data_IF_860712934179
#
_entry.id   IF_860712934179
#
_cell.length_a   1.000
_cell.length_b   1.000
_cell.length_c   1.000
_cell.angle_alpha   90.00
_cell.angle_beta   90.00
_cell.angle_gamma   90.00
#
_symmetry.space_group_name_H-M   'P 1'
#
loop_
_entity.id
_entity.type
_entity.pdbx_description
1 polymer ?
#
# COMPACT_ATOMS: atom_id res chain seq x y z
N UNK A 1 -4.14 8.73 -2.89
CA UNK A 1 -4.60 7.30 -2.72
C UNK A 1 -4.02 6.32 -3.62
N UNK A 2 -3.58 7.00 -5.03
CA UNK A 2 -2.77 6.46 -5.84
C UNK A 2 -1.37 6.52 -5.57
N UNK A 3 -1.02 6.85 -5.32
CA UNK A 3 0.38 6.31 -4.32
C UNK A 3 0.48 5.27 -3.23
N UNK A 4 -0.42 5.54 -2.09
CA UNK A 4 -0.86 4.16 -1.60
C UNK A 4 -1.35 2.68 -2.14
N UNK A 5 -1.77 2.94 -3.59
CA UNK A 5 -2.41 1.74 -4.33
C UNK A 5 -0.83 1.35 -4.71
N UNK A 6 -0.30 2.36 -5.50
CA UNK A 6 0.99 1.50 -6.34
C UNK A 6 2.20 1.78 -5.63
N UNK A 7 2.20 -0.03 -4.98
CA UNK A 7 3.94 -0.37 -4.11
C UNK A 7 4.99 -0.36 -4.95
N UNK A 8 6.13 0.02 -4.42
CA UNK A 8 7.13 -0.89 -5.30
C UNK A 8 7.59 -2.23 -5.64
N UNK A 9 6.33 -3.15 -4.75
CA UNK A 9 6.21 -4.56 -5.67
C UNK A 9 5.55 -4.36 -6.49
N UNK A 10 4.72 -3.64 -7.20
CA UNK A 10 4.36 -3.54 -8.57
C UNK A 10 4.81 -3.67 -9.92
N UNK A 11 5.80 -2.37 -8.89
CA UNK A 11 6.46 -1.65 -10.51
C UNK A 11 7.52 -2.35 -10.62
N UNK A 12 8.12 -3.31 -9.88
CA UNK A 12 8.94 -4.68 -10.41
C UNK A 12 8.22 -5.35 -10.80
N UNK A 13 7.32 -6.04 -10.43
CA UNK A 13 6.41 -7.64 -10.70
C UNK A 13 5.79 -7.17 -11.92
N UNK A 14 5.34 -6.28 -12.96
CA UNK A 14 4.33 -6.17 -13.58
C UNK A 14 5.54 -6.32 -14.75
N UNK A 15 6.50 -5.21 -15.10
CA UNK A 15 7.66 -5.63 -16.32
C UNK A 15 8.16 -7.13 -16.31
N UNK A 16 8.33 -7.45 -15.12
CA UNK A 16 8.67 -9.05 -15.21
C UNK A 16 7.65 -9.79 -14.97
N UNK A 17 6.07 -9.82 -15.14
CA UNK A 17 5.21 -10.48 -15.60
C UNK A 17 4.67 -10.38 -16.90
N UNK A 18 5.42 -9.00 -17.65
CA UNK A 18 4.94 -8.78 -19.02
C UNK A 18 6.12 -9.29 -19.92
N UNK A 19 7.41 -9.24 -19.45
CA UNK A 19 8.40 -10.22 -20.04
C UNK A 19 8.19 -11.41 -20.02
N UNK A 20 7.28 -12.43 -19.18
CA UNK A 20 6.59 -13.35 -19.34
C UNK A 20 5.53 -14.01 -19.85
N UNK A 21 4.78 -13.43 -19.44
CA UNK A 21 3.62 -13.49 -19.90
C UNK A 21 2.70 -12.52 -21.10
N UNK A 22 3.27 -11.51 -21.38
CA UNK A 22 2.85 -10.62 -22.91
C UNK A 22 1.87 -9.99 -21.47
N UNK A 23 1.00 -9.58 -22.33
CA UNK A 23 -0.01 -8.25 -21.76
C UNK A 23 -1.65 -9.00 -21.48
N UNK A 24 -0.91 -10.03 -20.47
CA UNK A 24 -2.20 -10.84 -20.23
C UNK A 24 -2.27 -10.21 -18.72
N UNK A 25 -1.41 -9.75 -17.97
CA UNK A 25 -1.96 -8.45 -16.59
C UNK A 25 -2.78 -7.48 -16.97
N UNK A 26 -2.83 -7.17 -18.19
CA UNK A 26 -3.84 -5.89 -18.85
C UNK A 26 -5.23 -6.57 -18.26
N UNK A 27 -5.92 -7.27 -18.28
CA UNK A 27 -7.38 -8.01 -18.05
C UNK A 27 -7.31 -7.59 -16.65
N UNK A 28 -6.46 -8.17 -15.72
CA UNK A 28 -6.24 -7.67 -14.20
C UNK A 28 -6.48 -6.09 -14.11
N UNK A 29 -5.63 -5.03 -15.08
CA UNK A 29 -5.57 -3.99 -14.89
C UNK A 29 -7.26 -3.21 -14.53
N UNK A 30 -7.71 -3.97 -15.95
CA UNK A 30 -8.74 -3.28 -16.90
C UNK A 30 -9.63 -3.58 -15.52
N UNK A 31 -9.89 -4.95 -15.11
CA UNK A 31 -10.34 -5.18 -14.07
C UNK A 31 -10.90 -4.18 -12.71
N UNK A 32 -9.30 -4.01 -12.34
CA UNK A 32 -9.12 -3.35 -10.93
C UNK A 32 -9.68 -1.65 -11.68
N UNK A 33 -9.51 -1.16 -13.15
CA UNK A 33 -10.23 0.22 -13.44
C UNK A 33 -11.44 0.31 -13.38
N UNK A 34 -12.47 -0.99 -13.57
CA UNK A 34 -13.73 -0.89 -13.57
C UNK A 34 -14.19 -1.08 -12.17
N UNK A 35 -13.69 -2.03 -11.80
CA UNK A 35 -14.20 -1.85 -10.03
C UNK A 35 -13.97 -0.48 -9.17
N UNK A 36 -12.95 0.05 -9.71
CA UNK A 36 -12.32 1.60 -9.19
C UNK A 36 -13.78 2.47 -9.35
N UNK A 37 -13.87 2.57 -10.64
CA UNK A 37 -15.53 3.22 -11.27
C UNK A 37 -16.57 2.86 -10.44
N UNK A 38 -16.89 1.49 -10.49
CA UNK A 38 -17.63 1.49 -9.75
C UNK A 38 -18.03 1.91 -7.84
N UNK A 39 -17.00 1.47 -7.19
CA UNK A 39 -16.31 2.45 -6.06
C UNK A 39 -17.03 3.77 -5.60
N UNK A 40 -16.50 4.49 -6.74
CA UNK A 40 -16.04 6.07 -7.37
C UNK A 40 -17.86 6.14 -7.46
N UNK A 41 -18.50 6.09 -8.18
CA UNK A 41 -19.77 6.13 -8.94
C UNK A 41 -20.69 5.99 -8.16
N UNK A 42 -20.67 4.48 -7.38
CA UNK A 42 -22.02 4.06 -7.00
C UNK A 42 -21.49 4.16 -5.68
N UNK A 43 -20.59 3.27 -4.97
CA UNK A 43 -20.56 3.15 -3.44
C UNK A 43 -20.04 4.22 -2.54
N UNK A 44 -19.37 5.12 -3.09
CA UNK A 44 -19.09 6.34 -2.55
C UNK A 44 -20.09 7.03 -2.05
N UNK A 45 -21.00 7.59 -3.32
CA UNK A 45 -22.13 8.36 -3.03
C UNK A 45 -23.44 7.53 -2.05
N UNK A 46 -23.55 6.37 -2.52
CA UNK A 46 -24.34 5.80 -1.11
C UNK A 46 -24.02 6.06 -0.09
N UNK A 47 -22.70 5.36 0.34
CA UNK A 47 -22.21 5.57 1.70
C UNK A 47 -22.27 7.19 2.14
N UNK A 48 -21.88 8.55 1.19
CA UNK A 48 -22.28 9.29 1.70
C UNK A 48 -23.32 10.03 1.98
N UNK A 49 -25.08 9.25 1.18
CA UNK A 49 -25.88 9.33 1.63
C UNK A 49 -26.22 9.27 2.72
N UNK A 50 -25.91 7.99 3.08
CA UNK A 50 -26.35 6.91 4.38
C UNK A 50 -25.19 7.83 5.62
N UNK A 51 -24.31 9.02 5.45
CA UNK A 51 -23.47 9.56 6.49
C UNK A 51 -23.03 8.55 7.69
N UNK A 52 -22.59 7.73 6.90
CA UNK A 52 -21.42 6.28 8.01
C UNK A 52 -20.30 6.94 7.14
N UNK A 53 -19.59 6.74 8.80
CA UNK A 53 -18.00 7.08 8.66
C UNK A 53 -16.85 6.43 8.59
N UNK A 54 -17.66 4.92 8.63
CA UNK A 54 -17.18 3.61 8.09
C UNK A 54 -17.97 3.01 7.42
N UNK A 55 -17.04 2.24 6.83
CA UNK A 55 -17.80 0.86 6.15
C UNK A 55 -18.83 -0.39 6.96
N UNK A 56 -18.02 -0.35 7.68
CA UNK A 56 -18.57 -1.64 8.31
C UNK A 56 -19.76 -0.68 9.51
N UNK A 57 -19.89 0.07 9.83
CA UNK A 57 -20.86 1.15 10.42
C UNK A 57 -22.28 1.08 9.73
N UNK A 58 -22.04 0.82 8.31
CA UNK A 58 -23.33 0.40 7.21
C UNK A 58 -24.19 -0.76 7.94
N UNK A 59 -23.01 -2.13 8.30
CA UNK A 59 -23.08 -3.16 8.54
C UNK A 59 -23.77 -3.30 10.02
N UNK A 60 -23.80 -2.52 10.60
CA UNK A 60 -24.41 -2.44 11.93
C UNK A 60 -25.81 -2.19 11.99
N UNK A 61 -26.15 -0.89 10.77
CA UNK A 61 -27.36 -0.50 10.76
C UNK A 61 -27.80 -1.59 10.10
N UNK A 62 -27.77 -2.64 9.00
CA UNK A 62 -28.33 -3.75 8.49
C UNK A 62 -28.42 -4.97 8.54
N UNK A 63 -27.43 -5.39 9.64
CA UNK A 63 -26.96 -6.60 10.11
C UNK A 63 -26.76 -7.01 11.31
N UNK A 64 -27.38 -5.66 11.80
CA UNK A 64 -26.29 -5.72 13.45
C UNK A 64 -25.29 -5.45 14.33
N UNK A 65 -25.18 -5.29 15.63
CA UNK A 65 -23.46 -5.37 16.13
C UNK A 65 -22.82 -6.05 15.49
N UNK A 66 -23.31 -7.73 15.88
CA UNK A 66 -22.29 -8.64 15.96
C UNK A 66 -21.60 -8.58 14.31
N UNK A 67 -22.32 -8.20 13.21
CA UNK A 67 -21.51 -8.10 12.11
C UNK A 67 -20.56 -7.04 12.02
N UNK A 68 -21.31 -5.86 12.38
CA UNK A 68 -20.05 -4.98 12.48
C UNK A 68 -18.78 -5.00 13.57
N UNK A 69 -18.71 -5.59 14.31
CA UNK A 69 -17.80 -6.30 15.38
C UNK A 69 -16.59 -7.41 14.49
N UNK A 70 -17.44 -8.05 14.05
CA UNK A 70 -16.62 -8.88 13.21
C UNK A 70 -15.70 -8.76 11.46
N UNK A 71 -16.83 -7.99 11.02
CA UNK A 71 -16.10 -6.73 10.07
C UNK A 71 -15.23 -6.30 10.62
N UNK A 72 -15.16 -5.72 11.51
CA UNK A 72 -13.86 -4.23 11.98
C UNK A 72 -12.52 -5.27 12.46
N UNK A 73 -12.95 -6.57 12.94
CA UNK A 73 -11.73 -7.56 13.46
C UNK A 73 -10.94 -8.12 12.44
N UNK A 74 -11.63 -8.47 11.43
CA UNK A 74 -11.07 -8.59 10.45
C UNK A 74 -10.10 -7.55 9.64
N UNK A 75 -10.58 -6.69 9.26
CA UNK A 75 -10.24 -5.38 8.80
C UNK A 75 -8.83 -5.44 9.68
N UNK A 76 -9.21 -5.01 11.17
CA UNK A 76 -7.76 -4.67 11.61
C UNK A 76 -6.95 -5.69 11.32
N UNK A 77 -7.09 -7.31 11.85
CA UNK A 77 -5.82 -8.05 11.40
C UNK A 77 -5.56 -7.97 10.03
N UNK A 78 -6.07 -8.18 9.16
CA UNK A 78 -6.06 -8.15 7.58
C UNK A 78 -5.18 -6.94 7.69
N UNK A 79 -5.02 -5.75 8.02
CA UNK A 79 -4.56 -4.64 7.87
C UNK A 79 -3.28 -4.81 8.67
N UNK A 80 -3.18 -5.04 10.00
CA UNK A 80 -1.80 -5.06 10.85
C UNK A 80 -0.91 -6.23 10.40
N UNK A 81 -1.73 -7.27 9.69
CA UNK A 81 -0.79 -8.47 8.66
C UNK A 81 -0.53 -7.77 7.91
N UNK A 82 -0.99 -6.97 7.15
CA UNK A 82 -0.11 -6.51 5.98
C UNK A 82 0.96 -5.40 6.26
N UNK A 83 0.78 -4.54 7.28
CA UNK A 83 1.65 -3.36 8.19
C UNK A 83 2.98 -3.83 8.30
N UNK A 84 2.83 -5.25 9.41
CA UNK A 84 3.92 -6.15 9.95
C UNK A 84 4.61 -6.64 8.73
N UNK A 85 4.37 -7.71 7.65
CA UNK A 85 4.79 -7.87 6.59
C UNK A 85 5.63 -6.92 5.81
N UNK A 86 5.29 -5.69 5.75
CA UNK A 86 6.06 -4.40 5.32
C UNK A 86 7.52 -4.15 6.26
N UNK A 87 7.13 -4.15 7.19
CA UNK A 87 8.04 -3.76 8.29
C UNK A 87 9.01 -4.49 8.38
N UNK A 88 8.46 -6.08 8.58
CA UNK A 88 9.67 -7.44 7.89
C UNK A 88 10.73 -7.17 6.74
N UNK A 89 9.72 -7.12 5.90
CA UNK A 89 10.96 -7.06 5.27
C UNK A 89 11.88 -5.72 4.98
N UNK A 90 11.71 -4.69 4.99
CA UNK A 90 12.62 -3.40 5.37
C UNK A 90 13.06 -3.94 6.47
N UNK A 91 12.82 -4.64 7.52
CA UNK A 91 13.89 -5.04 8.69
C UNK A 91 14.90 -5.74 7.53
N UNK A 92 14.35 -7.09 7.20
CA UNK A 92 15.72 -8.00 6.57
C UNK A 92 16.12 -7.30 5.57
N UNK A 93 15.90 -6.13 4.81
CA UNK A 93 16.86 -5.63 3.52
C UNK A 93 17.73 -4.89 4.73
N UNK A 94 17.51 -4.19 5.82
CA UNK A 94 18.69 -3.25 6.50
C UNK A 94 19.15 -4.16 7.46
N UNK A 95 18.79 -5.32 7.83
CA UNK A 95 19.98 -6.32 8.73
C UNK A 95 21.15 -7.10 7.46
N UNK A 96 20.42 -7.64 6.40
CA UNK A 96 21.85 -7.61 5.41
C UNK A 96 22.63 -6.71 4.87
N UNK A 97 22.32 -4.99 4.77
CA UNK A 97 22.85 -4.26 4.08
C UNK A 97 23.86 -3.50 4.86
N UNK A 98 23.47 -3.57 6.22
CA UNK A 98 23.88 -3.01 7.44
C UNK A 98 24.31 -3.90 8.75
N UNK A 99 23.28 -4.15 9.29
CA UNK A 99 23.73 -4.24 10.64
C UNK A 99 24.22 -6.12 10.76
N UNK A 100 24.48 -7.14 9.87
CA UNK A 100 25.21 -8.24 9.59
C UNK A 100 26.94 -7.66 9.67
N UNK A 101 26.97 -6.68 8.53
CA UNK A 101 28.43 -6.20 8.89
C UNK A 101 28.91 -5.99 10.55
N UNK A 102 27.94 -5.36 11.09
CA UNK A 102 28.24 -5.16 12.16
C UNK A 102 28.32 -5.84 13.67
N UNK A 103 27.53 -6.68 13.22
CA UNK A 103 27.08 -8.12 13.98
C UNK A 103 26.29 -8.06 15.03
N UNK A 104 25.03 -7.14 14.63
CA UNK A 104 23.76 -6.68 15.55
C UNK A 104 22.78 -7.82 15.31
N UNK A 105 22.60 -8.55 16.46
CA UNK A 105 21.31 -9.04 16.36
C UNK A 105 19.82 -8.75 15.71
N UNK A 106 19.11 -9.31 14.94
CA UNK A 106 17.53 -8.96 13.98
C UNK A 106 16.94 -8.12 15.13
N UNK A 107 16.63 -8.82 16.53
CA UNK A 107 15.48 -8.50 17.57
C UNK A 107 15.81 -7.04 17.62
N UNK A 108 17.10 -6.55 17.74
CA UNK A 108 17.54 -5.08 18.26
C UNK A 108 17.18 -4.12 17.10
N UNK A 109 17.23 -4.50 15.78
CA UNK A 109 17.13 -3.60 14.43
C UNK A 109 15.56 -3.17 14.28
N UNK A 110 14.96 -4.35 14.60
CA UNK A 110 13.49 -4.81 14.42
C UNK A 110 12.71 -3.51 15.47
N UNK A 111 13.09 -4.13 16.86
CA UNK A 111 12.67 -2.67 18.04
C UNK A 111 13.48 -1.40 17.39
N UNK A 112 14.08 -1.11 17.21
CA UNK A 112 14.71 0.30 16.88
C UNK A 112 13.90 0.66 15.63
N UNK A 113 13.53 -0.09 14.74
CA UNK A 113 12.79 0.60 13.18
C UNK A 113 11.48 0.86 13.62
N UNK A 114 10.48 -0.04 14.62
CA UNK A 114 9.46 0.05 14.75
C UNK A 114 9.39 1.17 16.21
N UNK A 115 10.33 1.25 16.69
CA UNK A 115 10.25 2.68 17.41
C UNK A 115 10.34 3.82 16.47
N UNK A 116 11.27 4.07 15.83
CA UNK A 116 11.02 5.41 14.97
C UNK A 116 10.31 5.09 13.86
N UNK A 117 9.55 4.36 13.02
CA UNK A 117 8.19 4.10 12.54
C UNK A 117 7.01 5.22 13.80
N UNK A 118 7.16 4.31 14.56
CA UNK A 118 6.09 4.80 16.00
C UNK A 118 6.60 6.22 16.38
N UNK A 119 7.41 6.96 16.46
CA UNK A 119 8.10 8.11 16.61
C UNK A 119 7.88 8.87 15.30
N UNK A 120 8.06 8.63 14.17
CA UNK A 120 7.55 9.68 13.34
C UNK A 120 5.95 9.93 12.90
N UNK A 121 5.27 8.43 13.23
CA UNK A 121 4.09 8.02 13.35
C UNK A 121 3.49 9.49 14.40
N UNK A 122 3.94 9.13 15.41
CA UNK A 122 3.59 10.07 16.80
C UNK A 122 3.48 11.79 16.25
N UNK A 123 5.08 12.32 15.63
CA UNK A 123 4.98 13.64 15.59
C UNK A 123 4.97 13.70 13.79
N UNK A 124 4.31 13.35 13.28
CA UNK A 124 4.32 13.92 11.88
C UNK A 124 2.69 13.99 11.52
N UNK A 125 1.96 13.11 12.04
CA UNK A 125 0.58 13.11 11.68
C UNK A 125 0.03 12.56 10.09
N UNK A 126 -1.31 12.96 9.64
CA UNK A 126 -1.48 12.48 8.53
C UNK A 126 -1.01 13.58 7.41
N UNK A 127 -0.38 14.87 7.92
CA UNK A 127 0.17 16.10 6.85
C UNK A 127 1.60 15.82 6.66
N UNK A 128 2.03 15.06 7.32
CA UNK A 128 3.48 14.71 7.15
C UNK A 128 3.31 13.58 5.60
N UNK A 129 2.46 12.61 6.20
CA UNK A 129 2.31 11.80 4.83
C UNK A 129 2.06 11.56 3.99
N UNK A 130 1.38 12.60 3.41
CA UNK A 130 0.64 13.15 2.28
C UNK A 130 1.45 13.58 1.40
N UNK A 131 2.55 14.60 1.84
CA UNK A 131 3.15 15.08 1.48
C UNK A 131 4.58 14.20 0.07
N UNK A 132 5.05 13.36 1.79
CA UNK A 132 5.91 11.66 1.27
C UNK A 132 5.26 11.08 0.08
N UNK A 133 3.90 10.74 0.13
CA UNK A 133 3.11 9.82 -0.82
C UNK A 133 3.38 11.09 -1.90
N UNK A 134 2.73 12.18 -2.05
CA UNK A 134 2.99 12.67 -3.39
C UNK A 134 5.02 12.50 -3.93
N UNK A 135 5.70 12.79 -3.22
CA UNK A 135 6.75 12.63 -3.61
C UNK A 135 7.25 11.19 -4.12
N UNK A 136 7.11 10.17 -3.35
CA UNK A 136 7.01 9.03 -3.91
C UNK A 136 6.59 8.66 -5.42
N UNK A 137 5.15 9.42 -5.15
CA UNK A 137 4.00 8.76 -6.46
C UNK A 137 4.99 9.68 -7.68
N UNK A 138 5.30 10.85 -7.74
CA UNK A 138 6.06 12.10 -8.43
C UNK A 138 7.23 11.53 -9.06
N UNK A 139 8.53 10.66 -7.91
CA UNK A 139 9.80 9.82 -8.07
C UNK A 139 9.08 8.10 -9.40
N UNK A 140 8.07 7.73 -8.72
CA UNK A 140 8.09 6.29 -9.57
C UNK A 140 7.27 6.92 -10.61
N UNK A 141 6.70 7.58 -11.13
CA UNK A 141 6.04 8.41 -12.55
C UNK A 141 7.07 8.79 -12.59
N UNK A 142 7.87 9.20 -12.76
CA UNK A 142 9.25 10.24 -13.29
C UNK A 142 10.17 8.88 -14.03
N UNK A 143 10.36 8.15 -12.80
CA UNK A 143 11.04 7.39 -13.31
C UNK A 143 10.55 5.87 -14.40
N UNK A 144 9.13 5.11 -14.55
CA UNK A 144 8.74 4.60 -15.41
C UNK A 144 8.77 5.64 -16.75
N UNK A 145 8.91 7.21 -16.99
CA UNK A 145 8.98 8.15 -17.94
C UNK A 145 10.13 7.80 -18.51
N UNK A 146 11.06 7.47 -17.60
CA UNK A 146 12.58 8.04 -18.05
C UNK A 146 13.23 6.82 -18.92
N UNK A 147 12.66 5.47 -18.03
CA UNK A 147 12.97 4.24 -18.59
C UNK A 147 12.62 4.37 -19.78
N UNK A 148 11.06 4.01 -20.02
CA UNK A 148 10.75 4.09 -21.43
C UNK A 148 11.32 4.94 -22.56
N UNK A 149 11.89 6.19 -22.06
CA UNK A 149 12.42 7.37 -22.76
C UNK A 149 13.83 6.28 -23.52
N UNK A 150 14.43 6.00 -22.35
CA UNK A 150 16.20 5.23 -21.99
C UNK A 150 15.88 4.16 -23.45
N UNK A 151 14.90 3.15 -23.21
CA UNK A 151 14.47 2.18 -23.74
C UNK A 151 14.01 2.47 -25.30
N UNK A 152 13.42 3.45 -26.08
CA UNK A 152 13.22 3.88 -27.21
C UNK A 152 14.17 4.76 -27.42
N UNK A 153 15.49 5.09 -26.97
CA UNK A 153 16.73 5.78 -27.54
C UNK A 153 17.47 4.69 -27.98
N UNK A 154 17.76 3.75 -26.89
CA UNK A 154 18.28 2.64 -27.03
C UNK A 154 17.92 1.02 -28.63
N UNK A 155 17.23 1.38 -28.61
CA UNK A 155 16.31 0.82 -29.94
C UNK A 155 16.41 1.47 -31.13
#
# INVERSE_FOLDING_TARGET
MVGAAMSGITFVSVPGSVAADSFSYLQMVLGFTVGQMVIAFVLIPLFYRLKVVSLYEYLDGRFGMTTHLTGAWFFFISKMFAAALKVYVVCTVLQVLVFDPFGVPFAVNAAFLVGLVWLYTWRGGVRSVVWTDILHTCCLVGSIVLCIVFIMRSL
#
